data_IF_339728941105
#
_entry.id   IF_339728941105
#
_cell.length_a   1.000
_cell.length_b   1.000
_cell.length_c   1.000
_cell.angle_alpha   90.00
_cell.angle_beta   90.00
_cell.angle_gamma   90.00
#
_symmetry.space_group_name_H-M   'P 1'
#
loop_
_entity.id
_entity.type
_entity.pdbx_description
1 polymer ?
#
# COMPACT_ATOMS: atom_id res chain seq x y z
N UNK A 1 -7.22 -3.05 -26.24
CA UNK A 1 -7.30 -4.79 -25.87
C UNK A 1 -5.77 -5.18 -26.61
N UNK A 2 -5.24 -5.21 -28.16
CA UNK A 2 -4.53 -5.62 -28.74
C UNK A 2 -3.23 -5.33 -28.52
N UNK A 3 -2.93 -3.74 -27.99
CA UNK A 3 -1.95 -3.09 -27.57
C UNK A 3 -1.45 -3.35 -26.02
N UNK A 4 -2.70 -3.67 -25.72
CA UNK A 4 -2.07 -4.04 -24.00
C UNK A 4 -1.72 -5.46 -24.05
N UNK A 5 -2.27 -6.06 -24.48
CA UNK A 5 -1.77 -7.97 -24.94
C UNK A 5 -0.06 -8.09 -25.17
N UNK A 6 0.04 -7.12 -26.49
CA UNK A 6 1.40 -6.83 -26.79
C UNK A 6 2.01 -6.26 -25.87
N UNK A 7 1.90 -5.23 -25.63
CA UNK A 7 2.93 -5.03 -24.02
C UNK A 7 3.18 -5.65 -23.23
N UNK A 8 2.33 -6.13 -22.92
CA UNK A 8 1.92 -7.72 -22.06
C UNK A 8 3.28 -8.84 -22.13
N UNK A 9 2.96 -8.93 -23.38
CA UNK A 9 3.89 -10.16 -24.12
C UNK A 9 5.57 -9.51 -23.93
N UNK A 10 5.40 -8.10 -24.45
CA UNK A 10 6.90 -7.71 -24.44
C UNK A 10 7.57 -7.25 -23.56
N UNK A 11 6.96 -6.90 -22.31
CA UNK A 11 7.28 -6.77 -20.83
C UNK A 11 7.55 -8.23 -20.29
N UNK A 12 7.03 -9.34 -20.67
CA UNK A 12 7.18 -10.55 -20.57
C UNK A 12 8.56 -11.61 -20.97
N UNK A 13 9.05 -11.00 -22.06
CA UNK A 13 9.92 -11.07 -22.79
C UNK A 13 11.16 -10.46 -22.53
N UNK A 14 11.02 -9.19 -22.01
CA UNK A 14 12.45 -8.43 -22.04
C UNK A 14 13.19 -9.18 -20.47
N UNK A 15 14.31 -8.96 -20.55
CA UNK A 15 15.26 -9.27 -19.38
C UNK A 15 15.68 -8.37 -18.64
N UNK A 16 15.74 -8.94 -16.97
CA UNK A 16 15.92 -8.11 -15.85
C UNK A 16 16.79 -6.72 -16.04
N UNK A 17 17.51 -7.02 -17.08
CA UNK A 17 18.67 -5.54 -17.04
C UNK A 17 17.48 -5.10 -17.85
N UNK A 18 17.14 -5.24 -19.18
CA UNK A 18 16.37 -4.19 -20.33
C UNK A 18 15.28 -3.51 -19.31
N UNK A 19 14.28 -4.48 -18.32
CA UNK A 19 13.39 -3.85 -17.74
C UNK A 19 13.35 -2.93 -16.76
N UNK A 20 14.92 -3.10 -16.12
CA UNK A 20 15.41 -2.12 -15.29
C UNK A 20 15.44 -0.52 -15.58
N UNK A 21 16.29 -0.46 -17.08
CA UNK A 21 16.67 0.56 -17.47
C UNK A 21 15.32 0.93 -18.66
N UNK A 22 14.16 0.29 -19.00
CA UNK A 22 13.06 0.79 -19.22
C UNK A 22 11.92 1.29 -17.77
N UNK A 23 12.01 1.00 -16.96
CA UNK A 23 11.79 1.62 -15.74
C UNK A 23 12.52 2.84 -15.51
N UNK A 24 13.27 2.32 -15.85
CA UNK A 24 14.45 4.25 -14.97
C UNK A 24 13.69 5.07 -16.24
N UNK A 25 13.78 4.94 -17.27
CA UNK A 25 13.36 5.95 -18.42
C UNK A 25 11.77 6.06 -18.81
N UNK A 26 10.83 5.47 -17.85
CA UNK A 26 9.42 5.62 -18.12
C UNK A 26 9.40 5.53 -16.56
N UNK A 27 9.78 6.43 -15.72
CA UNK A 27 9.28 6.59 -14.05
C UNK A 27 8.03 6.54 -14.04
N UNK A 28 7.04 5.95 -13.51
CA UNK A 28 6.28 5.84 -12.64
C UNK A 28 5.86 7.33 -12.35
N UNK A 29 4.51 7.73 -13.17
CA UNK A 29 4.10 9.19 -12.39
C UNK A 29 4.00 9.29 -11.01
N UNK A 30 4.73 9.94 -10.22
CA UNK A 30 4.39 10.20 -8.86
C UNK A 30 3.35 10.22 -8.27
N UNK A 31 2.79 9.61 -7.29
CA UNK A 31 1.50 9.42 -6.45
C UNK A 31 1.39 10.90 -5.68
N UNK A 32 0.47 10.85 -5.81
CA UNK A 32 -0.73 12.16 -5.53
C UNK A 32 0.11 12.46 -3.74
N UNK A 33 0.39 13.20 -3.57
CA UNK A 33 1.22 13.37 -1.73
C UNK A 33 -0.24 13.23 -1.02
N UNK A 34 0.02 11.91 -0.32
CA UNK A 34 -1.21 11.56 0.72
C UNK A 34 -1.26 12.64 1.62
N UNK A 35 -3.03 13.19 1.72
CA UNK A 35 -3.17 14.13 3.07
C UNK A 35 -2.61 13.85 4.55
N UNK A 36 -2.64 14.28 5.75
CA UNK A 36 -1.76 13.79 6.76
C UNK A 36 -3.40 14.00 7.58
N UNK A 37 -4.23 13.08 8.22
CA UNK A 37 -5.02 12.79 9.00
C UNK A 37 -5.05 13.23 10.35
N UNK A 38 -5.77 13.63 10.96
CA UNK A 38 -5.81 13.96 12.36
C UNK A 38 -5.69 12.69 13.33
N UNK A 39 -5.71 13.01 14.13
CA UNK A 39 -5.75 11.86 15.42
C UNK A 39 -7.46 11.09 15.56
N UNK A 40 -7.49 10.19 15.36
CA UNK A 40 -8.70 9.71 15.37
C UNK A 40 -9.63 9.99 14.59
N UNK A 41 -9.55 10.49 13.58
CA UNK A 41 -9.96 11.39 12.25
C UNK A 41 -11.05 9.89 12.03
N UNK A 42 -12.15 9.87 11.44
CA UNK A 42 -12.84 8.82 11.13
C UNK A 42 -12.68 8.86 9.33
N UNK A 43 -11.83 7.60 8.81
CA UNK A 43 -11.96 7.48 7.63
C UNK A 43 -13.61 6.87 6.25
N UNK A 44 -13.23 7.91 5.39
CA UNK A 44 -14.52 7.96 4.42
C UNK A 44 -14.14 7.37 3.47
N UNK A 45 -14.39 6.23 3.09
CA UNK A 45 -14.13 5.74 1.54
C UNK A 45 -14.94 6.34 0.66
N UNK A 46 -14.02 6.86 -0.49
CA UNK A 46 -14.97 7.24 -1.70
C UNK A 46 -16.00 6.33 -2.53
N UNK A 47 -16.16 5.55 -2.00
CA UNK A 47 -16.92 4.36 -2.83
C UNK A 47 -15.67 3.61 -3.69
N UNK A 48 -15.79 2.34 -4.39
CA UNK A 48 -15.71 1.85 -5.44
C UNK A 48 -15.83 1.85 -7.07
N UNK A 49 -16.96 1.94 -6.78
CA UNK A 49 -18.47 2.53 -8.13
C UNK A 49 -18.19 4.08 -8.48
N UNK A 50 -18.91 4.05 -10.21
CA UNK A 50 -18.44 5.05 -11.00
C UNK A 50 -17.53 6.67 -10.62
N UNK A 51 -16.08 5.66 -10.28
CA UNK A 51 -14.70 6.78 -10.14
C UNK A 51 -14.45 6.80 -11.43
N UNK A 52 -14.48 5.71 -12.25
CA UNK A 52 -13.93 6.25 -13.66
C UNK A 52 -14.95 6.54 -14.72
N UNK A 53 -14.45 6.98 -15.70
CA UNK A 53 -15.13 7.47 -16.97
C UNK A 53 -16.11 6.17 -17.43
N UNK A 54 -17.29 5.72 -17.90
CA UNK A 54 -17.55 4.81 -18.19
C UNK A 54 -17.45 4.33 -19.61
N UNK A 55 -16.65 2.99 -19.89
CA UNK A 55 -16.19 2.45 -21.11
C UNK A 55 -17.42 2.44 -22.06
N UNK A 56 -18.40 2.60 -22.25
CA UNK A 56 -19.76 2.69 -22.36
C UNK A 56 -19.91 4.10 -23.61
N UNK A 57 -19.73 3.82 -25.08
CA UNK A 57 -20.22 4.73 -25.75
C UNK A 57 -21.19 5.76 -25.49
N UNK A 58 -22.25 4.79 -25.03
CA UNK A 58 -23.38 5.62 -24.56
C UNK A 58 -24.06 6.78 -23.43
N UNK A 59 -22.30 7.32 -22.66
CA UNK A 59 -21.49 8.01 -21.91
C UNK A 59 -22.89 8.91 -21.29
N UNK A 60 -23.88 8.21 -19.96
CA UNK A 60 -25.04 9.51 -19.67
C UNK A 60 -24.35 9.67 -18.18
N UNK A 61 -23.08 9.39 -18.11
CA UNK A 61 -22.86 10.04 -16.20
C UNK A 61 -21.24 9.91 -16.91
N UNK A 62 -20.77 11.02 -17.25
CA UNK A 62 -19.05 11.13 -16.71
C UNK A 62 -18.91 11.03 -15.61
N UNK A 63 -17.08 11.34 -15.15
CA UNK A 63 -17.12 11.00 -13.93
C UNK A 63 -17.07 12.52 -13.07
N UNK A 64 -18.13 12.11 -12.52
CA UNK A 64 -18.71 13.50 -11.92
C UNK A 64 -17.84 14.44 -10.88
N UNK A 65 -17.49 15.46 -10.84
CA UNK A 65 -16.70 16.58 -10.10
C UNK A 65 -16.63 16.32 -8.64
N UNK A 66 -17.78 16.13 -8.20
CA UNK A 66 -18.10 15.42 -6.51
C UNK A 66 -16.91 14.11 -6.36
N UNK A 67 -16.21 13.34 -7.12
CA UNK A 67 -15.42 12.52 -6.87
C UNK A 67 -14.12 13.11 -6.79
N UNK A 68 -14.03 14.06 -6.78
CA UNK A 68 -12.22 14.75 -7.62
C UNK A 68 -12.44 15.72 -6.25
N UNK A 69 -13.38 16.05 -4.98
CA UNK A 69 -13.43 16.40 -4.17
C UNK A 69 -12.06 16.19 -2.67
N UNK A 70 -11.96 16.79 -1.65
CA UNK A 70 -10.88 16.16 -0.59
C UNK A 70 -12.08 15.36 0.34
N UNK A 71 -11.83 14.32 0.15
CA UNK A 71 -12.17 13.12 1.48
C UNK A 71 -11.68 12.97 2.80
N UNK A 72 -10.49 13.84 2.40
CA UNK A 72 -9.73 13.37 3.73
C UNK A 72 -9.97 14.84 4.57
N UNK A 73 -10.76 15.63 4.45
CA UNK A 73 -10.74 16.81 5.45
C UNK A 73 -11.46 16.03 6.38
N UNK A 74 -11.46 16.97 7.94
CA UNK A 74 -11.87 16.64 9.13
C UNK A 74 -13.24 16.65 9.15
N UNK A 75 -14.25 16.25 9.32
CA UNK A 75 -15.90 16.20 9.46
C UNK A 75 -16.02 16.17 10.86
N UNK A 76 -16.91 16.99 11.45
CA UNK A 76 -17.68 16.79 12.58
C UNK A 76 -17.15 17.32 13.72
N UNK A 77 -17.11 16.14 14.39
CA UNK A 77 -16.21 15.96 15.74
C UNK A 77 -14.98 16.00 15.48
N UNK A 78 -14.35 15.71 14.55
CA UNK A 78 -12.78 16.05 13.82
C UNK A 78 -12.60 17.28 13.79
N UNK A 79 -12.97 17.85 13.60
CA UNK A 79 -12.08 18.96 13.23
C UNK A 79 -11.29 19.82 15.05
N UNK A 80 -12.14 19.34 15.82
CA UNK A 80 -11.20 19.26 17.15
C UNK A 80 -9.92 18.82 17.44
N UNK A 81 -8.68 18.84 18.06
CA UNK A 81 -7.71 18.25 17.99
C UNK A 81 -7.48 17.02 18.92
N UNK A 82 -8.00 15.94 19.16
CA UNK A 82 -8.12 14.46 20.47
C UNK A 82 -6.53 14.38 20.94
N UNK A 83 -5.71 14.64 20.36
CA UNK A 83 -4.39 14.67 21.16
C UNK A 83 -4.53 15.80 22.17
N UNK A 84 -4.78 17.14 22.60
CA UNK A 84 -5.31 17.81 23.88
C UNK A 84 -5.40 16.81 24.70
N UNK A 85 -6.81 16.10 24.28
CA UNK A 85 -7.46 15.36 25.19
C UNK A 85 -6.66 14.39 26.31
N UNK A 86 -6.82 14.18 27.64
CA UNK A 86 -6.40 13.12 28.39
C UNK A 86 -6.29 11.79 28.22
N UNK A 87 -5.13 10.97 28.28
CA UNK A 87 -5.13 9.54 27.27
C UNK A 87 -6.40 8.74 27.51
N UNK A 88 -7.30 8.81 29.17
CA UNK A 88 -8.24 8.32 28.87
C UNK A 88 -10.11 8.56 28.30
N UNK A 89 -9.66 9.74 27.58
CA UNK A 89 -10.44 10.34 26.42
C UNK A 89 -9.91 10.19 25.09
N UNK A 90 -8.72 9.61 25.02
CA UNK A 90 -8.49 9.59 23.55
C UNK A 90 -8.78 7.98 22.45
N UNK A 91 -10.09 8.18 23.00
CA UNK A 91 -10.77 6.72 22.57
C UNK A 91 -12.20 7.46 21.88
N UNK A 92 -12.43 6.10 20.55
CA UNK A 92 -13.70 6.77 19.70
C UNK A 92 -14.78 7.13 19.67
N UNK A 93 -15.14 6.26 20.55
CA UNK A 93 -16.71 6.02 21.89
C UNK A 93 -16.53 6.17 23.04
N UNK A 94 -15.65 7.31 24.18
CA UNK A 94 -15.64 7.43 25.30
C UNK A 94 -16.90 7.32 25.92
N UNK A 95 -17.30 6.68 26.73
CA UNK A 95 -18.64 6.58 27.50
C UNK A 95 -19.70 5.75 26.53
N UNK A 96 -18.94 5.14 25.90
CA UNK A 96 -20.02 3.98 25.19
C UNK A 96 -19.50 2.43 25.54
N UNK A 97 -20.94 1.63 26.38
CA UNK A 97 -20.25 0.28 26.99
C UNK A 97 -19.66 -0.62 25.55
N UNK A 98 -19.15 -1.64 25.76
CA UNK A 98 -19.10 -2.78 25.06
C UNK A 98 -17.60 -2.72 23.82
N UNK A 99 -16.43 -1.65 24.67
CA UNK A 99 -15.71 -0.89 24.15
C UNK A 99 -14.65 -2.15 24.23
N UNK A 100 -13.90 -2.50 23.15
CA UNK A 100 -12.33 -2.84 22.39
C UNK A 100 -10.90 -2.97 23.12
N UNK A 101 -10.46 -3.44 23.76
CA UNK A 101 -8.77 -3.51 24.62
C UNK A 101 -8.18 -2.61 23.79
N UNK A 102 -8.23 -2.91 22.58
CA UNK A 102 -7.37 -1.95 21.49
C UNK A 102 -7.85 -0.67 21.07
N UNK A 103 -6.56 -0.09 20.79
CA UNK A 103 -7.57 1.57 20.28
C UNK A 103 -7.06 1.98 19.41
N UNK A 104 -6.02 1.84 18.26
CA UNK A 104 -5.79 2.44 17.12
C UNK A 104 -4.40 1.79 16.74
N UNK A 105 -3.83 0.91 15.31
CA UNK A 105 -2.66 0.77 14.71
C UNK A 105 -1.71 1.14 15.71
N UNK A 106 -1.38 2.52 15.66
CA UNK A 106 0.06 3.04 16.16
C UNK A 106 0.07 2.56 17.10
N UNK A 107 -0.81 2.39 18.55
CA UNK A 107 -0.29 2.34 19.98
C UNK A 107 -0.41 0.81 20.03
N UNK A 108 -0.98 -0.34 18.97
CA UNK A 108 -0.66 -1.55 19.22
C UNK A 108 0.26 -1.89 18.03
N UNK A 109 0.74 -1.23 17.31
CA UNK A 109 2.06 -1.67 16.46
C UNK A 109 3.56 -2.30 17.32
N UNK A 110 3.74 -3.09 17.06
CA UNK A 110 4.55 -3.73 18.12
C UNK A 110 5.56 -3.84 16.96
N UNK A 111 5.84 -3.20 16.43
CA UNK A 111 6.83 -3.71 14.94
C UNK A 111 8.34 -2.49 15.81
N UNK A 112 9.24 -3.37 16.05
CA UNK A 112 10.93 -3.13 16.58
C UNK A 112 11.73 -2.48 14.96
N UNK A 113 11.41 -1.43 14.95
CA UNK A 113 12.28 -1.05 13.80
C UNK A 113 14.20 -1.30 14.36
N UNK A 114 14.27 -1.55 15.65
CA UNK A 114 15.63 -1.79 16.02
C UNK A 114 15.98 -3.21 15.57
N UNK A 115 15.25 -4.00 15.04
CA UNK A 115 15.53 -5.57 14.81
C UNK A 115 16.48 -5.75 13.95
N UNK A 116 17.49 -6.47 14.34
CA UNK A 116 18.26 -6.90 13.08
C UNK A 116 17.39 -7.29 11.94
N UNK A 117 16.57 -7.56 11.59
CA UNK A 117 15.94 -7.80 10.27
C UNK A 117 15.17 -6.97 9.75
N UNK A 118 14.78 -6.29 10.35
CA UNK A 118 14.41 -5.02 9.64
C UNK A 118 14.95 -3.60 8.75
N UNK A 119 16.84 -3.65 9.27
CA UNK A 119 17.91 -3.59 8.20
C UNK A 119 18.40 -3.83 6.82
N UNK A 120 18.36 -3.58 5.76
CA UNK A 120 18.99 -4.13 4.90
C UNK A 120 20.27 -4.48 4.70
N UNK A 121 20.45 -4.90 6.08
CA UNK A 121 22.18 -4.50 6.11
C UNK A 121 22.81 -6.21 5.42
N UNK A 122 23.90 -6.25 4.55
CA UNK A 122 24.61 -7.01 4.27
C UNK A 122 24.56 -8.79 5.56
N UNK A 123 24.49 -7.83 6.35
CA UNK A 123 24.37 -9.22 7.44
C UNK A 123 23.09 -9.88 7.46
N UNK A 124 22.43 -9.19 7.00
CA UNK A 124 20.83 -9.95 6.89
C UNK A 124 20.65 -11.00 5.58
N UNK A 125 21.32 -10.63 4.26
CA UNK A 125 22.16 -11.32 3.32
C UNK A 125 22.48 -12.76 3.89
N UNK A 126 23.77 -13.27 4.56
CA UNK A 126 24.49 -13.70 5.22
C UNK A 126 23.68 -14.49 6.03
N UNK A 127 22.69 -13.90 6.83
CA UNK A 127 21.92 -14.78 7.81
C UNK A 127 20.82 -16.00 7.11
N UNK A 128 20.10 -15.21 6.11
CA UNK A 128 19.43 -15.76 5.00
C UNK A 128 20.04 -16.99 4.13
N UNK A 129 21.33 -16.28 3.65
CA UNK A 129 22.09 -17.87 3.44
C UNK A 129 22.22 -18.89 4.30
N UNK A 130 22.78 -18.31 5.56
CA UNK A 130 22.99 -19.23 6.46
C UNK A 130 21.64 -20.35 6.94
N UNK A 131 20.58 -19.56 7.11
CA UNK A 131 19.08 -20.33 7.75
C UNK A 131 18.98 -20.96 6.41
N UNK A 132 19.00 -20.77 5.43
CA UNK A 132 19.05 -21.61 4.26
C UNK A 132 19.28 -22.81 4.86
N UNK A 133 19.61 -23.71 5.73
CA UNK A 133 19.83 -24.90 5.91
C UNK A 133 19.45 -26.03 5.16
N UNK A 134 19.17 -25.82 3.64
CA UNK A 134 18.90 -26.88 2.35
C UNK A 134 20.56 -26.31 1.72
N UNK A 135 21.06 -26.99 1.95
CA UNK A 135 22.73 -27.09 1.07
C UNK A 135 22.53 -28.50 -0.13
N UNK A 136 21.00 -27.57 -0.59
CA UNK A 136 21.00 -28.30 -2.19
C UNK A 136 20.33 -27.12 -2.82
N UNK A 137 20.93 -26.38 -4.22
CA UNK A 137 20.44 -25.30 -4.29
C UNK A 137 18.98 -26.09 -4.81
N UNK A 138 17.82 -25.41 -4.17
CA UNK A 138 16.37 -25.52 -4.59
C UNK A 138 16.08 -25.38 -5.81
N UNK A 139 16.28 -26.01 -6.75
CA UNK A 139 15.82 -25.67 -8.29
C UNK A 139 14.56 -26.00 -7.84
N UNK A 140 14.17 -24.53 -8.34
CA UNK A 140 12.68 -23.81 -8.45
C UNK A 140 11.82 -25.41 -9.55
N UNK A 141 11.21 -25.68 -8.17
CA UNK A 141 10.00 -26.91 -9.12
C UNK A 141 9.42 -26.18 -10.07
N UNK A 142 9.53 -26.99 -10.99
CA UNK A 142 8.85 -26.82 -11.98
C UNK A 142 7.20 -26.72 -11.91
N UNK A 143 6.58 -25.66 -11.05
CA UNK A 143 5.53 -25.54 -10.88
C UNK A 143 5.38 -24.38 -11.50
N UNK A 144 3.56 -23.65 -11.46
CA UNK A 144 3.04 -22.48 -12.78
C UNK A 144 3.83 -21.03 -12.02
N UNK A 145 3.94 -20.20 -12.78
CA UNK A 145 4.22 -19.34 -13.24
C UNK A 145 3.44 -18.53 -12.58
N UNK A 146 3.11 -17.99 -11.02
CA UNK A 146 2.37 -17.31 -10.51
C UNK A 146 3.46 -16.66 -9.23
N UNK A 147 4.08 -17.03 -8.68
CA UNK A 147 4.50 -16.47 -7.43
C UNK A 147 6.13 -15.12 -7.97
N UNK A 148 5.36 -14.06 -7.31
CA UNK A 148 6.95 -12.92 -8.25
C UNK A 148 6.99 -12.45 -7.19
N UNK A 149 8.48 -12.78 -7.52
CA UNK A 149 9.95 -12.70 -6.42
C UNK A 149 10.15 -10.22 -6.19
N UNK A 150 9.98 -10.23 -4.72
CA UNK A 150 9.92 -8.82 -4.03
C UNK A 150 11.70 -8.41 -4.37
N UNK A 151 12.31 -9.38 -4.91
CA UNK A 151 14.23 -8.37 -4.44
C UNK A 151 14.37 -8.12 -6.30
N UNK A 152 14.90 -6.96 -6.19
CA UNK A 152 15.75 -5.75 -6.22
C UNK A 152 15.92 -4.46 -6.39
N UNK A 153 15.82 -3.76 -5.26
CA UNK A 153 16.27 -1.87 -5.58
C UNK A 153 17.08 -2.03 -4.75
N UNK A 154 18.27 -1.58 -5.33
CA UNK A 154 19.43 -0.76 -4.14
C UNK A 154 19.17 0.64 -3.80
#
# INVERSE_FOLDING_TARGET
MLKEKEEIERVRNMTEEERREWERKNPKPAAQPKQKWRFMQKYFHKGAFFQSDADDHAATVGSEAIFRRDFSAPTGEDKMDKTILPKVMQVKHFGRSGRTKWTHLVNEDTTDWNNPWTYNDPLRAKYNAKMAGMNAPIAKPKGSKKLKDWESAK
#
